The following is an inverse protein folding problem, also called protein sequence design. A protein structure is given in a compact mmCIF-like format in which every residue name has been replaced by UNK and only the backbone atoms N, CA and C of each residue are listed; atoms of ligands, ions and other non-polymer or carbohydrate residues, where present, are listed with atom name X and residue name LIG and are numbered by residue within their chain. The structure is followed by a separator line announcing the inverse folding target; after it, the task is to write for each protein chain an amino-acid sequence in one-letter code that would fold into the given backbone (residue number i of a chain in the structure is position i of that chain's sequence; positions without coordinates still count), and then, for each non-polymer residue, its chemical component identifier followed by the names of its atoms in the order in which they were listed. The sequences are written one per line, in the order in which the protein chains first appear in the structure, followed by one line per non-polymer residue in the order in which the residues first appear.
data_IF_899207952172
#
_entry.id   IF_899207952172
#
_cell.length_a   1.000
_cell.length_b   1.000
_cell.length_c   1.000
_cell.angle_alpha   90.00
_cell.angle_beta   90.00
_cell.angle_gamma   90.00
#
_symmetry.space_group_name_H-M   'P 1'
#
loop_
_entity.id
_entity.type
_entity.pdbx_description
1 polymer ?
#
# COMPACT_ATOMS: atom_id res chain seq x y z
N UNK A 1 -1.55 19.87 35.69
CA UNK A 1 0.08 18.57 35.36
C UNK A 1 0.37 19.75 34.00
N UNK A 2 1.26 20.50 34.42
CA UNK A 2 2.22 21.27 33.27
C UNK A 2 2.81 20.00 32.25
N UNK A 3 2.33 20.60 31.25
CA UNK A 3 2.87 20.10 30.17
C UNK A 3 4.04 20.32 29.47
N UNK A 4 4.74 19.01 29.53
CA UNK A 4 6.30 19.32 29.43
C UNK A 4 6.84 19.68 27.46
N UNK A 5 7.29 21.17 27.95
CA UNK A 5 7.55 21.56 26.62
C UNK A 5 7.84 21.13 24.98
N UNK A 6 7.59 20.89 24.43
CA UNK A 6 7.88 20.42 22.86
C UNK A 6 8.38 20.65 22.38
N UNK A 7 9.84 19.96 21.88
CA UNK A 7 10.81 20.83 20.75
C UNK A 7 10.78 21.67 19.78
N UNK A 8 11.28 22.70 19.16
CA UNK A 8 11.30 23.49 17.86
C UNK A 8 10.94 22.54 17.26
N UNK A 9 11.29 21.56 16.43
CA UNK A 9 11.44 20.85 15.62
C UNK A 9 10.16 19.58 15.85
N UNK A 10 9.73 18.92 16.94
CA UNK A 10 7.98 18.49 16.95
C UNK A 10 6.96 19.94 16.56
N UNK A 11 7.19 21.02 17.24
CA UNK A 11 6.08 22.17 16.89
C UNK A 11 6.17 22.45 15.31
N UNK A 12 6.94 22.42 14.50
CA UNK A 12 7.25 22.53 13.58
C UNK A 12 7.01 21.13 12.33
N UNK A 13 6.97 20.10 12.75
CA UNK A 13 6.72 19.08 12.43
C UNK A 13 5.13 19.04 11.81
N UNK A 14 4.43 19.24 13.61
CA UNK A 14 3.16 19.20 13.82
C UNK A 14 2.48 20.03 12.94
N UNK A 15 2.99 21.33 12.99
CA UNK A 15 2.35 22.54 12.18
C UNK A 15 2.23 22.24 10.18
N UNK A 16 3.78 21.69 10.02
CA UNK A 16 3.34 21.31 8.41
C UNK A 16 2.46 20.23 8.56
N UNK A 17 2.11 19.10 9.49
CA UNK A 17 0.84 18.34 9.37
C UNK A 17 -0.51 18.74 9.18
N UNK A 18 -0.63 19.52 10.13
CA UNK A 18 -2.08 20.40 10.18
C UNK A 18 -2.28 21.10 8.94
N UNK A 19 -0.98 21.82 8.42
CA UNK A 19 -1.11 22.45 6.82
C UNK A 19 -1.87 21.48 6.30
N UNK A 20 -0.94 20.52 5.87
CA UNK A 20 -1.06 19.52 5.05
C UNK A 20 -2.19 19.15 5.02
N UNK A 21 -2.73 18.63 6.01
CA UNK A 21 -4.43 17.94 6.36
C UNK A 21 -5.62 19.04 6.02
N UNK A 22 -5.16 20.41 6.16
CA UNK A 22 -5.74 21.59 5.37
C UNK A 22 -5.56 21.74 3.85
N UNK A 23 -4.73 21.37 3.16
CA UNK A 23 -4.72 21.14 1.82
C UNK A 23 -5.53 19.96 1.57
N UNK A 24 -5.19 18.91 2.11
CA UNK A 24 -6.12 17.41 1.18
C UNK A 24 -7.34 17.67 1.89
N UNK A 25 -7.95 18.65 2.75
CA UNK A 25 -9.26 18.69 2.78
C UNK A 25 -9.62 19.66 2.00
N UNK A 26 -8.91 20.68 1.22
CA UNK A 26 -9.54 21.35 0.53
C UNK A 26 -9.49 21.16 -0.98
N UNK A 27 -8.77 20.33 -1.38
CA UNK A 27 -8.52 19.56 -2.34
C UNK A 27 -9.92 18.43 -2.85
N UNK A 28 -9.85 17.49 -1.44
CA UNK A 28 -11.27 16.87 -1.47
C UNK A 28 -12.53 17.77 -1.78
N UNK A 29 -12.65 18.65 -1.12
CA UNK A 29 -13.92 19.39 -1.15
C UNK A 29 -13.97 20.29 -2.55
N UNK A 30 -13.23 20.24 -3.09
CA UNK A 30 -12.85 21.03 -4.90
C UNK A 30 -13.08 19.73 -5.78
N UNK A 31 -12.54 18.25 -5.23
CA UNK A 31 -12.80 17.50 -6.22
C UNK A 31 -14.02 16.70 -6.30
N UNK A 32 -14.82 17.38 -5.03
CA UNK A 32 -16.61 16.75 -5.02
C UNK A 32 -17.20 17.92 -6.07
N UNK A 33 -16.84 19.58 -5.81
CA UNK A 33 -17.80 20.00 -6.34
C UNK A 33 -17.26 20.20 -7.61
N UNK A 34 -16.12 19.81 -8.48
CA UNK A 34 -15.71 19.27 -9.69
C UNK A 34 -17.07 17.75 -9.91
N UNK A 35 -17.00 17.31 -9.10
CA UNK A 35 -18.18 16.44 -9.50
C UNK A 35 -19.49 16.30 -9.80
N UNK A 36 -20.02 17.57 -9.24
CA UNK A 36 -21.78 17.97 -9.53
C UNK A 36 -21.81 18.10 -10.84
N UNK A 37 -23.08 17.60 -11.17
CA UNK A 37 -23.70 17.61 -12.48
C UNK A 37 -23.79 19.11 -12.78
N UNK A 38 -23.51 18.97 -14.39
CA UNK A 38 -23.51 20.32 -15.01
C UNK A 38 -25.17 20.69 -14.95
N UNK A 39 -25.56 21.80 -14.11
CA UNK A 39 -26.73 22.63 -13.82
C UNK A 39 -26.61 23.16 -12.24
N UNK A 40 -25.88 22.14 -11.30
CA UNK A 40 -25.83 23.19 -9.89
C UNK A 40 -24.80 24.16 -10.09
N UNK A 41 -24.78 24.70 -9.01
CA UNK A 41 -23.49 25.99 -8.81
C UNK A 41 -22.90 25.23 -8.20
N UNK A 42 -21.37 25.05 -9.15
CA UNK A 42 -19.90 24.50 -8.69
C UNK A 42 -19.06 25.81 -8.09
N UNK A 43 -19.35 25.85 -6.74
CA UNK A 43 -17.90 26.40 -6.13
C UNK A 43 -16.77 26.47 -6.46
N UNK A 44 -16.39 27.58 -7.32
CA UNK A 44 -14.64 27.60 -7.81
C UNK A 44 -13.77 27.50 -6.90
N UNK A 45 -12.24 26.77 -7.38
CA UNK A 45 -11.30 26.57 -6.56
C UNK A 45 -10.83 27.87 -5.88
N UNK A 46 -11.58 29.02 -6.34
CA UNK A 46 -10.87 30.26 -4.92
C UNK A 46 -11.97 30.21 -4.07
N UNK A 47 -13.03 29.91 -4.33
CA UNK A 47 -14.39 29.81 -2.85
C UNK A 47 -13.92 29.25 -2.02
N UNK A 48 -13.62 27.63 -2.37
CA UNK A 48 -13.10 26.36 -1.68
C UNK A 48 -11.70 27.00 -0.81
N UNK A 49 -10.62 27.53 -1.47
CA UNK A 49 -9.44 27.80 -1.08
C UNK A 49 -9.68 28.75 0.42
N UNK A 50 -10.26 29.82 0.10
CA UNK A 50 -10.69 30.47 0.96
C UNK A 50 -11.83 30.08 2.44
N UNK A 51 -12.42 29.17 2.26
CA UNK A 51 -13.01 28.22 2.80
C UNK A 51 -12.13 27.71 4.06
N UNK A 52 -11.02 27.06 3.63
CA UNK A 52 -9.85 26.10 3.97
C UNK A 52 -8.98 27.05 4.13
N UNK A 53 -9.21 28.35 4.18
CA UNK A 53 -7.68 28.99 4.88
C UNK A 53 -6.41 28.84 3.66
N UNK A 54 -6.27 28.14 2.44
CA UNK A 54 -4.97 27.70 1.70
C UNK A 54 -5.14 28.33 0.56
N UNK A 55 -4.04 28.59 0.14
CA UNK A 55 -3.58 29.20 -1.17
C UNK A 55 -3.96 28.29 -2.69
N UNK A 56 -5.22 29.64 -3.55
CA UNK A 56 -5.97 28.93 -4.90
C UNK A 56 -4.79 27.88 -5.94
N UNK A 57 -3.72 28.93 -5.63
CA UNK A 57 -3.04 27.95 -6.96
C UNK A 57 -2.59 26.94 -6.37
N UNK A 58 -2.08 26.64 -5.71
CA UNK A 58 -1.44 25.24 -5.15
C UNK A 58 -2.99 24.24 -4.63
N UNK A 59 -3.68 24.56 -4.47
CA UNK A 59 -5.33 23.51 -4.38
C UNK A 59 -5.37 23.53 -5.71
N UNK A 60 -5.48 24.17 -6.32
CA UNK A 60 -5.56 24.04 -8.24
C UNK A 60 -4.87 22.98 -8.48
N UNK A 61 -3.24 23.42 -8.61
CA UNK A 61 -2.65 23.00 -8.95
C UNK A 61 -2.24 21.13 -8.38
N UNK A 62 -2.65 21.08 -7.42
CA UNK A 62 -2.58 19.74 -6.26
C UNK A 62 -3.98 19.06 -7.38
N UNK A 63 -5.22 19.33 -7.27
CA UNK A 63 -6.58 18.93 -7.81
C UNK A 63 -6.20 18.51 -9.42
N UNK A 64 -5.80 19.52 -10.42
CA UNK A 64 -5.26 18.74 -11.50
C UNK A 64 -3.84 17.96 -11.62
N UNK A 65 -3.43 17.69 -10.94
CA UNK A 65 -1.96 16.31 -10.82
C UNK A 65 -1.21 17.24 -10.98
N UNK A 66 -1.16 18.24 -11.19
CA UNK A 66 0.59 18.96 -11.53
C UNK A 66 2.13 18.52 -10.14
N UNK A 67 0.94 19.00 -9.41
CA UNK A 67 2.03 18.47 -8.10
C UNK A 67 1.29 17.05 -7.10
N UNK A 68 2.18 16.58 -7.75
CA UNK A 68 2.06 15.12 -6.51
C UNK A 68 2.22 15.56 -4.70
N UNK A 69 1.08 15.51 -3.79
CA UNK A 69 1.25 16.20 -2.19
C UNK A 69 2.16 15.15 -1.91
N UNK A 70 3.15 15.86 -0.86
CA UNK A 70 4.07 14.67 -0.24
C UNK A 70 3.84 13.99 0.35
N UNK A 71 2.67 13.46 0.75
CA UNK A 71 2.00 12.20 1.49
C UNK A 71 1.59 10.95 0.27
N UNK A 72 0.91 12.00 -1.06
CA UNK A 72 1.05 10.73 -1.57
C UNK A 72 2.32 10.38 -2.31
N UNK A 73 3.36 10.72 -2.49
CA UNK A 73 4.64 10.66 -2.65
C UNK A 73 5.38 9.61 -1.22
N UNK A 74 5.16 9.92 -0.38
CA UNK A 74 5.59 9.05 0.65
C UNK A 74 4.98 7.88 0.46
N UNK A 75 3.40 7.28 0.41
CA UNK A 75 2.83 6.23 0.11
C UNK A 75 3.51 5.69 -0.67
N UNK A 76 3.64 5.98 -2.49
CA UNK A 76 4.41 5.39 -3.34
C UNK A 76 5.80 4.76 -3.20
N UNK A 77 6.30 5.32 -1.69
CA UNK A 77 7.77 4.99 -1.55
C UNK A 77 7.48 3.97 -0.18
N UNK A 78 6.58 3.73 0.17
CA UNK A 78 6.11 2.77 1.43
C UNK A 78 6.44 1.73 1.10
N UNK A 79 7.51 0.89 1.85
CA UNK A 79 7.37 -0.62 1.58
C UNK A 79 6.80 -1.97 2.34
N UNK A 80 6.38 -1.42 3.53
CA UNK A 80 5.53 -2.41 4.29
C UNK A 80 4.59 -1.29 3.77
N UNK A 81 3.60 -2.61 4.75
CA UNK A 81 1.89 -1.96 5.54
C UNK A 81 1.59 -1.14 6.30
N UNK A 82 0.40 -0.83 6.38
CA UNK A 82 0.44 0.35 7.75
C UNK A 82 0.58 -0.91 9.17
N UNK A 83 -0.21 -1.84 8.98
CA UNK A 83 -0.14 -3.17 9.76
C UNK A 83 1.26 -3.77 10.09
N UNK A 84 2.05 -3.88 9.35
CA UNK A 84 3.49 -4.09 9.62
C UNK A 84 4.20 -3.27 10.14
N UNK A 85 4.09 -1.57 9.58
CA UNK A 85 4.85 -0.97 10.40
C UNK A 85 4.38 -0.83 11.87
N UNK A 86 2.84 -0.61 11.93
CA UNK A 86 2.46 -1.36 13.70
C UNK A 86 3.05 -2.28 14.40
N UNK A 87 3.66 -2.93 14.10
CA UNK A 87 4.29 -3.91 14.63
C UNK A 87 5.88 -4.10 14.95
N UNK A 88 5.91 -3.17 13.95
CA UNK A 88 8.16 -2.40 14.53
C UNK A 88 7.62 -1.45 15.27
N UNK A 89 6.81 -0.66 15.03
CA UNK A 89 6.50 0.29 16.24
C UNK A 89 6.51 0.10 17.56
N UNK A 90 5.24 -0.85 17.53
CA UNK A 90 5.17 -1.35 18.90
C UNK A 90 6.70 -2.18 19.62
N UNK A 91 7.03 -3.08 18.79
CA UNK A 91 8.03 -3.51 19.10
C UNK A 91 9.69 -2.64 19.57
N UNK A 92 9.38 -1.44 18.90
CA UNK A 92 10.13 -0.01 19.52
C UNK A 92 9.81 0.57 20.48
N UNK A 93 8.55 0.69 20.97
CA UNK A 93 7.83 1.28 21.95
C UNK A 93 8.22 0.77 23.48
N UNK A 94 7.83 -0.95 23.35
CA UNK A 94 8.34 -1.91 24.20
C UNK A 94 10.03 -2.20 24.50
N UNK A 95 10.46 -2.50 23.29
CA UNK A 95 12.08 -2.12 23.87
C UNK A 95 12.62 -0.94 24.49
N UNK A 96 12.10 0.29 24.28
CA UNK A 96 11.92 1.84 24.81
C UNK A 96 11.45 1.73 26.58
N UNK A 97 10.36 0.65 26.53
CA UNK A 97 10.06 0.59 28.39
C UNK A 97 11.30 0.07 28.97
N UNK A 98 11.49 -1.24 28.24
CA UNK A 98 12.42 -1.92 29.05
C UNK A 98 14.20 -0.93 28.75
N UNK A 99 14.36 -0.32 28.79
CA UNK A 99 15.37 0.91 28.74
C UNK A 99 16.50 0.47 27.17
N UNK A 100 15.76 -0.08 26.43
CA UNK A 100 16.97 -0.41 25.31
C UNK A 100 16.39 0.43 23.88
N UNK A 101 16.56 1.53 23.78
CA UNK A 101 16.07 2.23 22.48
C UNK A 101 16.94 1.35 21.31
N UNK A 102 16.18 0.89 20.84
CA UNK A 102 16.45 0.35 19.10
C UNK A 102 17.19 1.60 18.05
N UNK A 103 18.30 0.81 17.43
CA UNK A 103 19.24 1.71 16.50
C UNK A 103 18.95 1.38 15.69
N UNK A 104 18.86 2.54 14.20
CA UNK A 104 17.96 2.44 12.99
C UNK A 104 18.55 1.24 12.16
N UNK A 105 19.63 0.48 12.15
CA UNK A 105 20.44 -0.57 12.10
C UNK A 105 19.52 -1.53 12.58
N UNK A 106 18.74 -2.03 13.61
CA UNK A 106 18.35 -3.33 13.82
C UNK A 106 16.72 -2.67 14.05
N UNK A 107 16.05 -1.93 13.55
CA UNK A 107 14.42 -0.95 13.12
C UNK A 107 14.76 -1.70 11.43
N UNK A 108 15.88 -1.60 10.80
CA UNK A 108 15.97 -1.94 9.37
C UNK A 108 15.84 -3.17 9.02
N UNK A 109 17.02 -4.03 9.96
CA UNK A 109 16.56 -5.47 10.09
C UNK A 109 15.50 -6.37 9.95
N UNK A 110 14.74 -5.78 11.06
CA UNK A 110 13.56 -6.51 11.74
C UNK A 110 12.69 -6.10 10.29
N UNK A 111 12.55 -5.06 9.44
CA UNK A 111 11.64 -4.57 8.87
C UNK A 111 11.92 -5.32 7.30
N UNK A 112 13.29 -5.64 7.04
CA UNK A 112 13.30 -6.42 6.30
C UNK A 112 12.80 -7.74 6.59
N UNK A 113 12.95 -8.58 7.71
CA UNK A 113 12.85 -10.09 8.34
C UNK A 113 11.18 -9.60 7.47
N UNK A 114 10.26 -9.05 8.13
CA UNK A 114 9.00 -8.70 8.03
C UNK A 114 8.79 -8.67 6.08
N UNK A 115 9.26 -8.12 6.09
CA UNK A 115 9.56 -8.34 4.38
C UNK A 115 9.69 -9.29 3.43
N UNK A 116 10.60 -10.24 3.89
CA UNK A 116 11.07 -11.39 3.15
C UNK A 116 10.18 -12.66 3.76
N UNK A 117 9.37 -12.63 5.16
CA UNK A 117 9.02 -13.24 5.49
C UNK A 117 7.15 -13.69 4.40
N UNK A 118 6.60 -12.10 4.17
CA UNK A 118 6.32 -12.16 2.78
C UNK A 118 6.23 -12.55 1.72
N UNK A 119 7.67 -12.69 1.07
CA UNK A 119 7.97 -12.74 0.10
C UNK A 119 8.31 -14.58 0.15
N UNK A 120 8.37 -15.15 1.18
CA UNK A 120 8.29 -16.75 1.19
C UNK A 120 6.78 -17.64 1.35
N UNK A 121 5.99 -17.50 0.12
CA UNK A 121 5.27 -18.21 -0.06
C UNK A 121 5.50 -19.71 -0.47
N UNK A 122 4.34 -20.92 0.45
CA UNK A 122 5.41 -22.28 0.39
C UNK A 122 5.61 -22.51 -0.65
N UNK A 123 6.88 -23.28 -0.84
CA UNK A 123 6.94 -24.06 -1.97
C UNK A 123 6.26 -25.08 -2.04
N UNK A 124 5.46 -25.68 -3.13
CA UNK A 124 4.82 -26.34 -3.30
C UNK A 124 5.34 -27.78 -3.25
N UNK A 125 7.03 -28.18 -2.99
CA UNK A 125 7.76 -29.33 -3.01
C UNK A 125 8.04 -29.98 -2.01
N UNK A 126 7.13 -30.46 -0.84
CA UNK A 126 7.01 -30.56 0.49
C UNK A 126 6.19 -32.07 0.51
N UNK A 127 5.50 -32.30 -0.38
CA UNK A 127 4.22 -33.16 -0.48
C UNK A 127 4.63 -34.90 -0.92
N UNK A 128 5.79 -35.20 -1.92
CA UNK A 128 6.36 -36.05 -2.20
C UNK A 128 7.26 -36.74 -1.11
N UNK A 129 6.87 -37.15 0.37
CA UNK A 129 7.22 -37.98 1.34
C UNK A 129 6.19 -38.65 2.10
N UNK A 130 5.07 -38.69 1.71
CA UNK A 130 4.18 -39.53 2.57
C UNK A 130 2.72 -40.11 2.05
N UNK A 131 2.98 -41.39 1.37
CA UNK A 131 1.98 -42.06 0.72
C UNK A 131 2.31 -43.70 0.96
N UNK A 132 2.64 -44.15 1.78
CA UNK A 132 2.27 -45.67 1.73
C UNK A 132 1.12 -46.17 1.34
N UNK A 133 1.00 -47.16 0.17
CA UNK A 133 0.22 -48.04 -0.40
C UNK A 133 0.68 -49.14 -1.36
N UNK A 134 0.43 -50.51 -0.59
CA UNK A 134 0.63 -51.28 -1.57
C UNK A 134 -0.73 -51.98 -1.61
N UNK A 135 -0.36 -52.75 -3.14
CA UNK A 135 -0.87 -53.89 -3.85
C UNK A 135 -1.72 -52.95 -5.04
N UNK A 136 -2.36 -53.36 -6.25
CA UNK A 136 -2.14 -54.69 -6.88
C UNK A 136 -1.82 -55.13 -8.00
N UNK A 137 -1.59 -56.33 -8.19
CA UNK A 137 -1.64 -57.64 -9.86
C UNK A 137 -2.32 -56.71 -10.98
N UNK A 138 -2.10 -57.01 -11.85
CA UNK A 138 -2.27 -57.64 -13.20
C UNK A 138 -3.82 -56.84 -14.00
N UNK A 139 -3.15 -56.40 -15.38
CA UNK A 139 -4.22 -56.62 -16.47
C UNK A 139 -3.52 -56.31 -17.67
N UNK A 140 -3.35 -56.81 -18.28
CA UNK A 140 -2.62 -57.26 -19.75
C UNK A 140 -3.68 -56.68 -20.66
N UNK A 141 -3.67 -56.17 -21.97
CA UNK A 141 -4.01 -56.62 -23.22
C UNK A 141 -4.84 -55.06 -24.04
N UNK A 142 -4.06 -55.14 -25.43
CA UNK A 142 -4.25 -54.32 -26.52
C UNK A 142 -4.81 -53.13 -26.66
N UNK A 143 -4.13 -52.46 -27.71
CA UNK A 143 -3.59 -52.78 -28.97
C UNK A 143 -4.72 -52.18 -29.96
N UNK A 144 -3.28 -51.58 -30.98
CA UNK A 144 -4.16 -50.61 -32.38
C UNK A 144 -4.59 -49.65 -32.07
N UNK A 145 -4.33 -48.27 -32.53
CA UNK A 145 -4.16 -48.38 -34.48
C UNK A 145 -3.47 -46.71 -34.65
N UNK A 146 -2.54 -46.67 -35.63
CA UNK A 146 -2.96 -45.79 -36.54
C UNK A 146 -3.05 -44.38 -36.26
N UNK A 147 -1.65 -43.58 -36.03
CA UNK A 147 -1.48 -42.38 -37.05
C UNK A 147 -2.04 -42.47 -38.35
N UNK A 148 -3.32 -41.55 -38.89
CA UNK A 148 -3.34 -41.26 -39.96
C UNK A 148 -3.85 -39.73 -40.39
N UNK A 149 -3.16 -38.97 -40.89
CA UNK A 149 -3.28 -37.79 -41.20
C UNK A 149 -4.59 -37.30 -41.63
N UNK A 150 -5.30 -36.53 -41.73
CA UNK A 150 -6.35 -35.49 -42.89
C UNK A 150 -6.72 -34.26 -41.76
N UNK A 151 -5.85 -33.30 -43.22
CA UNK A 151 -6.52 -32.24 -43.60
C UNK A 151 -7.63 -31.11 -42.64
N UNK A 152 -7.51 -29.39 -42.33
CA UNK A 152 -7.64 -28.80 -43.25
C UNK A 152 -8.16 -28.45 -44.75
N UNK A 153 -9.34 -28.13 -44.12
CA UNK A 153 -10.26 -27.45 -44.94
C UNK A 153 -11.69 -26.76 -44.17
N UNK A 154 -12.00 -25.61 -43.95
CA UNK A 154 -12.31 -24.35 -44.85
C UNK A 154 -13.52 -23.81 -44.62
N UNK A 155 -13.10 -22.68 -43.88
CA UNK A 155 -13.83 -21.64 -43.44
C UNK A 155 -14.75 -20.70 -44.73
N UNK A 156 -15.27 -21.01 -44.99
CA UNK A 156 -16.12 -19.58 -45.86
C UNK A 156 -17.53 -20.66 -46.00
#
# INVERSE_FOLDING_TARGET
MAGRATSERVKTIKRRRADNAKMQAAVAAYLKELAKPEGERRKGARTVANEHSVNYRTLHDHAVGKHRPMSAYLESKQRLSAAEEHVVVDWIIESADRGIPQTHARIEAVANEILQSKNEEPSADSLESSSGYPARSGFESRGSAEMVRARQEGND
#
